data_IF_434275947760
#
_entry.id   IF_434275947760
#
_cell.length_a   1.000
_cell.length_b   1.000
_cell.length_c   1.000
_cell.angle_alpha   90.00
_cell.angle_beta   90.00
_cell.angle_gamma   90.00
#
_symmetry.space_group_name_H-M   'P 1'
#
loop_
_entity.id
_entity.type
_entity.pdbx_description
1 polymer ?
#
# COMPACT_ATOMS: atom_id res chain seq x y z
N UNK A 1 -15.27 57.11 -18.18
CA UNK A 1 -15.01 55.49 -17.70
C UNK A 1 -16.05 54.65 -17.97
N UNK A 2 -16.48 54.02 -19.42
CA UNK A 2 -16.97 53.25 -19.32
C UNK A 2 -16.70 52.09 -18.14
N UNK A 3 -17.82 51.43 -17.93
CA UNK A 3 -17.16 50.13 -16.42
C UNK A 3 -18.20 49.30 -17.06
N UNK A 4 -17.58 48.90 -18.41
CA UNK A 4 -18.47 47.64 -18.58
C UNK A 4 -18.73 45.87 -17.47
N UNK A 5 -19.64 46.07 -17.29
CA UNK A 5 -19.92 44.97 -16.28
C UNK A 5 -20.05 43.86 -17.28
N UNK A 6 -18.53 43.31 -17.29
CA UNK A 6 -18.81 41.83 -18.05
C UNK A 6 -19.09 40.70 -16.65
N UNK A 7 -20.20 40.16 -16.61
CA UNK A 7 -20.80 39.64 -15.76
C UNK A 7 -20.08 38.40 -16.24
N UNK A 8 -19.91 37.71 -17.33
CA UNK A 8 -19.05 36.27 -18.44
C UNK A 8 -18.43 35.57 -17.15
N UNK A 9 -17.31 36.29 -16.57
CA UNK A 9 -16.57 35.44 -15.40
C UNK A 9 -17.10 35.35 -14.78
N UNK A 10 -18.15 36.13 -14.01
CA UNK A 10 -18.44 35.59 -12.45
C UNK A 10 -19.79 34.58 -12.90
N UNK A 11 -20.10 34.74 -13.48
CA UNK A 11 -21.09 33.46 -14.13
C UNK A 11 -20.86 32.26 -14.72
N UNK A 12 -19.41 32.43 -15.40
CA UNK A 12 -18.31 31.06 -15.31
C UNK A 12 -17.83 30.38 -14.02
N UNK A 13 -17.33 31.57 -13.27
CA UNK A 13 -17.02 31.15 -11.77
C UNK A 13 -18.32 29.97 -10.98
N UNK A 14 -19.29 30.75 -11.10
CA UNK A 14 -20.55 30.29 -10.53
C UNK A 14 -20.60 29.19 -11.06
N UNK A 15 -20.60 28.98 -12.21
CA UNK A 15 -21.03 27.50 -12.89
C UNK A 15 -20.05 26.33 -12.29
N UNK A 16 -18.86 26.78 -12.13
CA UNK A 16 -17.45 26.21 -11.96
C UNK A 16 -17.90 25.75 -10.56
N UNK A 17 -18.06 26.65 -9.44
CA UNK A 17 -18.43 26.14 -7.93
C UNK A 17 -19.51 25.30 -8.04
N UNK A 18 -20.89 25.53 -8.61
CA UNK A 18 -21.81 24.38 -8.65
C UNK A 18 -21.29 23.18 -9.44
N UNK A 19 -20.40 22.74 -9.86
CA UNK A 19 -19.47 21.74 -10.68
C UNK A 19 -18.84 20.95 -9.07
N UNK A 20 -18.35 21.83 -8.38
CA UNK A 20 -17.52 21.27 -7.14
C UNK A 20 -18.34 20.23 -6.82
N UNK A 21 -19.61 20.47 -6.20
CA UNK A 21 -20.47 19.51 -5.22
C UNK A 21 -21.37 18.58 -6.14
N UNK A 22 -20.72 18.40 -7.74
CA UNK A 22 -20.75 16.96 -8.47
C UNK A 22 -19.87 16.21 -8.67
N UNK A 23 -18.86 16.46 -8.20
CA UNK A 23 -17.63 15.93 -8.76
C UNK A 23 -17.23 14.74 -7.23
N UNK A 24 -17.00 14.16 -6.99
CA UNK A 24 -16.31 12.71 -5.72
C UNK A 24 -15.05 12.28 -6.57
N UNK A 25 -14.28 12.11 -5.33
CA UNK A 25 -12.74 11.57 -5.61
C UNK A 25 -12.68 10.08 -5.09
N UNK A 26 -12.50 9.24 -6.01
CA UNK A 26 -11.94 7.73 -5.39
C UNK A 26 -10.58 7.48 -5.28
N UNK A 27 -9.91 7.06 -3.90
CA UNK A 27 -8.33 7.37 -3.83
C UNK A 27 -8.24 5.83 -3.78
N UNK A 28 -7.09 5.10 -4.04
CA UNK A 28 -6.92 3.89 -3.41
C UNK A 28 -6.17 2.90 -4.49
N UNK A 29 -6.00 1.50 -4.39
CA UNK A 29 -5.52 1.12 -5.52
C UNK A 29 -6.92 0.09 -6.54
N UNK A 30 -7.31 0.12 -7.61
CA UNK A 30 -8.38 -0.20 -7.98
C UNK A 30 -7.67 -1.23 -8.97
N UNK A 31 -8.78 -2.57 -8.63
CA UNK A 31 -8.55 -4.26 -8.74
C UNK A 31 -8.83 -4.27 -10.51
N UNK A 32 -8.65 -3.34 -11.51
CA UNK A 32 -9.25 -3.27 -12.82
C UNK A 32 -7.67 -4.36 -13.73
N UNK A 33 -6.47 -3.73 -12.86
CA UNK A 33 -5.31 -4.44 -13.44
C UNK A 33 -4.56 -5.67 -12.62
N UNK A 34 -4.90 -5.97 -11.12
CA UNK A 34 -4.00 -6.76 -10.24
C UNK A 34 -4.77 -6.74 -8.89
N UNK A 35 -5.82 -7.85 -8.93
CA UNK A 35 -6.77 -8.03 -7.82
C UNK A 35 -5.36 -8.62 -6.67
N UNK A 36 -3.95 -9.21 -7.19
CA UNK A 36 -3.21 -9.86 -6.23
C UNK A 36 -2.72 -8.76 -5.51
N UNK A 37 -2.39 -7.10 -6.15
CA UNK A 37 -1.62 -6.16 -5.39
C UNK A 37 -2.88 -5.34 -4.21
N UNK A 38 -4.43 -5.55 -4.71
CA UNK A 38 -4.63 -5.49 -3.41
C UNK A 38 -5.69 -6.45 -2.72
N UNK A 39 -4.86 -6.85 -2.93
CA UNK A 39 -5.00 -8.65 -1.67
C UNK A 39 -3.75 -8.01 -0.52
N UNK A 40 -2.31 -7.90 -1.49
CA UNK A 40 -0.87 -7.60 -0.41
C UNK A 40 -1.54 -6.20 0.38
N UNK A 41 -2.24 -5.07 -0.34
CA UNK A 41 -2.20 -3.27 0.33
C UNK A 41 -3.53 -4.02 1.48
N UNK A 42 -4.44 -4.74 1.48
CA UNK A 42 -5.34 -5.11 2.23
C UNK A 42 -4.56 -5.78 3.49
N UNK A 43 -3.74 -6.59 3.55
CA UNK A 43 -3.07 -7.17 4.19
C UNK A 43 -1.85 -6.37 4.93
N UNK A 44 -1.59 -5.49 4.52
CA UNK A 44 -0.81 -4.31 4.57
C UNK A 44 -1.31 -3.85 5.65
N UNK A 45 -2.89 -2.95 5.39
CA UNK A 45 -3.40 -1.93 5.43
C UNK A 45 -3.98 -2.40 7.12
N UNK A 46 -4.39 -3.42 7.12
CA UNK A 46 -5.24 -4.19 8.59
C UNK A 46 -4.57 -5.03 9.10
N UNK A 47 -3.26 -5.87 8.08
CA UNK A 47 -2.85 -6.73 8.89
C UNK A 47 -3.52 -8.45 8.94
N UNK A 48 -2.89 -9.17 9.34
CA UNK A 48 -3.36 -10.61 8.62
C UNK A 48 -2.89 -11.81 9.78
N UNK A 49 -3.88 -12.66 10.30
CA UNK A 49 -3.03 -13.53 10.53
C UNK A 49 -3.41 -14.62 10.15
N UNK A 50 -2.12 -15.67 9.30
CA UNK A 50 -2.66 -17.21 8.56
C UNK A 50 -2.25 -18.31 9.17
N UNK A 51 -3.31 -19.01 9.12
CA UNK A 51 -3.28 -20.46 9.71
C UNK A 51 -3.04 -21.82 8.85
N UNK A 52 -2.29 -22.33 8.93
CA UNK A 52 -2.47 -23.57 7.62
C UNK A 52 -3.78 -24.52 8.07
N UNK A 53 -3.32 -24.81 6.61
CA UNK A 53 -4.69 -26.03 5.88
C UNK A 53 -4.26 -27.36 7.05
N UNK A 54 -2.79 -27.46 7.28
CA UNK A 54 -2.50 -28.86 8.22
C UNK A 54 -1.96 -28.18 9.18
N UNK A 55 -1.34 -29.20 10.05
CA UNK A 55 -0.36 -28.74 11.14
C UNK A 55 0.52 -27.93 11.11
N UNK A 56 1.46 -27.34 10.08
CA UNK A 56 2.28 -26.66 9.58
C UNK A 56 2.29 -25.46 9.00
N UNK A 57 2.46 -24.51 9.02
CA UNK A 57 3.53 -23.65 8.02
C UNK A 57 4.54 -24.19 7.70
N UNK A 58 5.15 -24.17 6.32
CA UNK A 58 6.55 -24.07 6.01
C UNK A 58 7.15 -22.64 5.85
N UNK A 59 8.21 -22.09 6.65
CA UNK A 59 8.92 -20.79 6.07
C UNK A 59 10.21 -21.37 5.96
N UNK A 60 10.19 -20.92 4.79
CA UNK A 60 11.80 -21.36 4.13
C UNK A 60 12.88 -20.81 4.78
N UNK A 61 14.15 -21.46 4.81
CA UNK A 61 14.82 -20.46 5.17
C UNK A 61 16.35 -20.06 3.85
N UNK A 62 17.41 -19.71 4.46
CA UNK A 62 17.90 -19.04 2.63
C UNK A 62 18.36 -20.42 1.98
N UNK A 63 18.62 -21.68 3.00
CA UNK A 63 19.42 -22.64 2.78
C UNK A 63 18.08 -23.67 2.03
N UNK A 64 16.62 -23.49 1.83
CA UNK A 64 15.93 -24.26 1.41
C UNK A 64 15.81 -23.43 -0.34
N UNK A 65 16.11 -21.85 -0.48
CA UNK A 65 15.61 -21.56 -1.20
C UNK A 65 14.56 -20.89 -1.94
N UNK A 66 14.23 -21.34 -3.52
CA UNK A 66 12.73 -21.54 -3.75
C UNK A 66 12.09 -22.96 -3.68
N UNK A 67 12.70 -23.73 -3.35
CA UNK A 67 13.01 -25.22 -3.42
C UNK A 67 11.37 -26.05 -2.59
N UNK A 68 10.79 -26.64 -3.04
CA UNK A 68 9.32 -27.22 -1.88
C UNK A 68 10.04 -28.26 -1.32
N UNK A 69 9.30 -28.33 -0.25
CA UNK A 69 10.13 -29.52 1.03
C UNK A 69 9.62 -30.94 0.45
N UNK A 70 8.71 -30.92 -0.61
CA UNK A 70 8.64 -32.53 -1.21
C UNK A 70 10.18 -32.29 -2.08
N UNK A 71 10.23 -31.41 -2.75
CA UNK A 71 11.82 -31.60 -3.56
C UNK A 71 12.82 -31.81 -3.04
N UNK A 72 13.26 -31.63 -1.46
CA UNK A 72 14.41 -31.79 -1.23
C UNK A 72 14.87 -33.61 -0.48
N UNK A 73 15.44 -33.65 -0.91
CA UNK A 73 15.63 -35.53 -0.53
C UNK A 73 16.51 -35.57 1.05
N UNK A 74 15.89 -36.44 1.76
CA UNK A 74 15.96 -36.49 3.10
C UNK A 74 15.64 -35.69 4.08
N UNK A 75 15.05 -34.80 3.96
CA UNK A 75 14.05 -33.92 4.01
C UNK A 75 13.29 -34.62 5.99
N UNK A 76 13.86 -34.13 6.78
CA UNK A 76 12.65 -34.93 7.62
C UNK A 76 12.72 -34.26 9.19
N UNK A 77 11.56 -34.33 10.28
CA UNK A 77 11.05 -33.58 11.17
C UNK A 77 11.76 -33.94 12.22
N UNK A 78 13.45 -33.71 12.71
CA UNK A 78 14.13 -34.01 14.17
C UNK A 78 12.89 -34.08 15.32
N UNK A 79 13.21 -34.95 15.97
CA UNK A 79 11.57 -35.32 17.03
C UNK A 79 12.23 -33.93 18.01
N UNK A 80 10.95 -33.56 18.50
CA UNK A 80 10.86 -32.54 19.54
C UNK A 80 10.95 -31.06 19.05
N UNK A 81 11.29 -31.29 17.65
CA UNK A 81 11.52 -29.73 16.80
C UNK A 81 10.74 -29.59 15.90
N UNK A 82 10.11 -28.29 15.76
CA UNK A 82 9.56 -27.66 14.93
C UNK A 82 10.51 -27.03 13.36
N UNK A 83 11.09 -27.80 13.11
CA UNK A 83 11.77 -27.48 11.53
C UNK A 83 11.59 -28.88 10.62
N UNK A 84 12.31 -28.40 9.47
CA UNK A 84 12.31 -29.43 8.61
C UNK A 84 14.23 -29.31 7.95
N UNK A 85 14.80 -30.18 8.40
CA UNK A 85 16.25 -30.36 8.14
C UNK A 85 16.57 -31.56 7.44
N UNK A 86 17.86 -31.11 6.19
CA UNK A 86 18.37 -32.34 6.05
C UNK A 86 20.26 -32.87 6.77
N UNK A 87 19.97 -34.08 6.80
CA UNK A 87 21.19 -34.56 7.85
C UNK A 87 22.58 -34.77 6.69
N UNK A 88 23.71 -33.95 6.76
CA UNK A 88 24.55 -33.68 6.12
C UNK A 88 25.48 -35.45 6.53
N UNK A 89 26.93 -36.05 5.43
CA UNK A 89 26.97 -36.84 5.88
C UNK A 89 28.20 -37.09 7.30
N UNK A 90 28.69 -35.93 7.92
CA UNK A 90 29.62 -35.65 9.10
C UNK A 90 27.79 -35.34 10.39
N UNK A 91 26.60 -36.11 10.02
CA UNK A 91 25.60 -35.59 11.21
C UNK A 91 25.41 -34.02 11.17
N UNK A 92 25.91 -33.12 11.12
CA UNK A 92 25.23 -31.97 10.44
C UNK A 92 23.80 -31.61 10.26
N UNK A 93 22.95 -31.30 10.62
CA UNK A 93 21.71 -30.87 10.49
C UNK A 93 21.73 -29.28 9.53
N UNK A 94 21.71 -29.21 8.08
CA UNK A 94 20.74 -28.40 7.86
C UNK A 94 19.12 -27.75 7.88
N UNK A 95 19.24 -27.19 8.70
CA UNK A 95 17.95 -26.67 8.53
C UNK A 95 17.24 -25.90 7.12
N UNK A 96 16.30 -26.27 6.52
CA UNK A 96 15.22 -25.90 5.37
C UNK A 96 14.06 -25.20 5.75
N UNK A 97 13.40 -25.50 6.30
CA UNK A 97 12.24 -25.28 7.00
C UNK A 97 12.09 -24.96 8.38
N UNK A 98 11.56 -23.50 8.95
CA UNK A 98 10.84 -23.50 10.19
C UNK A 98 9.32 -23.85 10.02
N UNK A 99 9.12 -24.67 11.09
CA UNK A 99 7.52 -25.36 11.01
C UNK A 99 6.45 -24.24 11.99
N UNK A 100 5.75 -23.37 11.26
CA UNK A 100 4.92 -22.45 12.38
C UNK A 100 3.25 -22.96 12.56
N UNK A 101 2.50 -22.74 13.48
CA UNK A 101 1.28 -23.11 13.67
C UNK A 101 0.37 -21.89 13.17
N UNK A 102 1.14 -20.44 12.81
CA UNK A 102 0.55 -19.38 12.45
C UNK A 102 1.75 -18.95 12.33
N UNK A 103 1.43 -17.72 11.45
CA UNK A 103 2.22 -16.74 10.98
C UNK A 103 1.35 -15.40 11.25
N UNK A 104 1.59 -14.00 12.24
CA UNK A 104 1.17 -12.94 12.22
C UNK A 104 1.85 -11.94 11.56
N UNK A 105 1.14 -11.16 10.33
CA UNK A 105 1.17 -10.30 9.60
C UNK A 105 0.69 -9.31 10.30
N UNK A 106 1.80 -8.11 10.94
CA UNK A 106 1.04 -6.92 11.69
C UNK A 106 0.81 -5.49 10.53
N UNK A 107 -0.15 -5.14 10.96
CA UNK A 107 -0.65 -3.66 10.46
C UNK A 107 0.16 -2.80 10.13
N UNK A 108 0.24 -2.32 9.00
CA UNK A 108 0.67 -1.02 8.62
C UNK A 108 0.33 0.15 7.13
N UNK A 109 -0.50 0.41 8.46
CA UNK A 109 -2.20 0.85 7.63
C UNK A 109 -0.28 2.28 7.41
N UNK A 110 -1.07 2.95 6.07
CA UNK A 110 -0.77 3.47 4.80
C UNK A 110 -1.58 4.41 4.60
N UNK A 111 -3.01 4.13 4.08
CA UNK A 111 -4.07 4.78 3.88
C UNK A 111 -4.52 5.89 4.61
N UNK A 112 -5.37 4.62 5.89
CA UNK A 112 -5.87 5.42 7.39
C UNK A 112 -5.23 6.40 8.05
N UNK A 113 -3.77 6.02 8.30
CA UNK A 113 -3.05 6.84 9.13
C UNK A 113 -2.59 8.38 7.92
N UNK A 114 -2.43 8.21 6.67
CA UNK A 114 -2.25 9.45 5.93
C UNK A 114 -3.80 9.70 6.19
N UNK A 115 -4.52 9.36 5.66
CA UNK A 115 -6.07 10.39 6.07
C UNK A 115 -5.59 11.06 7.15
N UNK A 116 -5.81 10.36 8.53
CA UNK A 116 -6.17 11.02 9.64
C UNK A 116 -5.02 12.25 10.05
N UNK A 117 -3.39 12.36 9.29
CA UNK A 117 -2.38 13.30 9.49
C UNK A 117 -2.74 14.24 8.41
N UNK A 118 -3.12 14.09 7.08
CA UNK A 118 -3.15 15.22 6.11
C UNK A 118 -4.29 16.04 5.82
N UNK A 119 -5.55 15.36 6.09
CA UNK A 119 -6.91 15.62 5.80
C UNK A 119 -6.98 17.43 5.90
N UNK A 120 -6.56 18.08 7.40
CA UNK A 120 -6.17 19.16 7.02
C UNK A 120 -5.57 19.94 6.23
N UNK A 121 -4.09 19.42 6.23
CA UNK A 121 -3.32 20.59 4.86
C UNK A 121 -4.17 20.11 3.34
N UNK A 122 -5.04 18.78 3.06
CA UNK A 122 -5.12 18.87 1.99
C UNK A 122 -6.70 20.12 1.96
N UNK A 123 -7.50 20.08 2.91
CA UNK A 123 -8.38 20.92 3.32
C UNK A 123 -8.04 22.40 2.54
N UNK A 124 -7.24 22.99 3.38
CA UNK A 124 -5.96 24.43 3.01
C UNK A 124 -5.83 24.39 1.84
N UNK A 125 -5.04 23.50 0.92
CA UNK A 125 -5.02 23.43 -0.60
C UNK A 125 -6.37 23.98 -1.37
N UNK A 126 -7.57 22.99 -1.00
CA UNK A 126 -8.06 23.30 -1.55
C UNK A 126 -9.28 24.14 -1.90
N UNK A 127 -9.33 25.15 -0.13
CA UNK A 127 -9.70 26.03 0.12
C UNK A 127 -9.30 27.16 -0.71
N UNK A 128 -7.88 27.44 -0.75
CA UNK A 128 -6.97 28.07 -1.92
C UNK A 128 -6.96 28.23 -3.12
N UNK A 129 -7.70 26.79 -3.42
CA UNK A 129 -7.79 26.52 -5.04
C UNK A 129 -9.37 27.13 -5.54
N UNK A 130 -10.24 26.86 -4.38
CA UNK A 130 -11.28 27.42 -4.35
C UNK A 130 -11.69 28.94 -5.56
N UNK A 131 -10.45 29.79 -4.87
CA UNK A 131 -10.38 31.17 -4.55
C UNK A 131 -9.65 31.29 -6.11
N UNK A 132 -9.08 30.42 -6.63
CA UNK A 132 -8.49 30.04 -8.08
C UNK A 132 -9.60 30.12 -8.98
N UNK A 133 -10.72 28.90 -8.88
CA UNK A 133 -11.79 29.05 -9.27
C UNK A 133 -12.39 30.59 -9.73
N UNK A 134 -13.14 31.02 -8.44
CA UNK A 134 -13.47 32.30 -8.49
C UNK A 134 -12.79 33.43 -9.73
N UNK A 135 -11.46 33.21 -9.81
CA UNK A 135 -10.76 34.32 -10.58
C UNK A 135 -10.62 33.75 -11.98
N UNK A 136 -11.23 32.40 -11.98
CA UNK A 136 -11.21 32.09 -13.65
C UNK A 136 -9.67 31.06 -13.69
N UNK A 137 -9.24 30.60 -12.85
CA UNK A 137 -7.88 30.38 -13.53
C UNK A 137 -7.90 28.74 -12.99
N UNK A 138 -9.20 28.38 -12.42
CA UNK A 138 -8.79 26.98 -12.46
C UNK A 138 -9.87 26.26 -12.85
N UNK A 139 -10.51 24.97 -12.88
CA UNK A 139 -12.03 24.78 -12.91
C UNK A 139 -11.99 23.90 -12.09
N UNK A 140 -13.16 23.14 -11.67
CA UNK A 140 -14.06 22.38 -10.90
C UNK A 140 -12.54 20.54 -10.51
N UNK A 141 -12.90 20.54 -12.27
CA UNK A 141 -12.21 18.46 -12.27
C UNK A 141 -10.46 19.06 -12.61
N UNK A 142 -9.84 20.11 -12.47
CA UNK A 142 -8.80 20.58 -12.28
C UNK A 142 -8.20 20.66 -10.91
N UNK A 143 -9.37 21.10 -10.11
CA UNK A 143 -9.07 20.79 -8.48
C UNK A 143 -9.29 19.69 -8.27
N UNK A 144 -10.14 18.95 -8.76
CA UNK A 144 -10.12 17.58 -7.71
C UNK A 144 -9.03 16.63 -8.36
N UNK A 145 -8.34 16.80 -9.34
CA UNK A 145 -7.22 16.22 -10.25
C UNK A 145 -5.63 16.69 -9.29
N UNK A 146 -5.97 17.81 -8.70
CA UNK A 146 -4.75 18.49 -8.27
C UNK A 146 -4.94 17.61 -7.08
N UNK A 147 -6.17 17.99 -6.06
CA UNK A 147 -6.27 17.36 -4.64
C UNK A 147 -5.99 15.57 -4.71
N UNK A 148 -6.35 15.17 -5.92
CA UNK A 148 -6.31 13.39 -6.42
C UNK A 148 -4.66 13.34 -6.62
N UNK A 149 -3.83 13.88 -7.02
CA UNK A 149 -2.84 13.98 -7.51
C UNK A 149 -2.25 13.70 -6.38
N UNK A 150 -2.33 14.93 -5.18
CA UNK A 150 -1.10 15.44 -3.86
C UNK A 150 -1.51 14.45 -3.21
N UNK A 151 -2.91 13.90 -3.04
CA UNK A 151 -3.38 13.05 -1.72
C UNK A 151 -2.56 11.56 -2.24
N UNK A 152 -2.28 10.84 -3.71
CA UNK A 152 -2.02 10.11 -3.79
C UNK A 152 -0.27 10.29 -3.70
N UNK A 153 0.61 11.27 -3.88
CA UNK A 153 1.77 11.79 -3.64
C UNK A 153 2.05 11.28 -2.10
N UNK A 154 0.55 12.08 -1.53
CA UNK A 154 1.19 11.83 0.31
C UNK A 154 1.29 10.50 0.12
N UNK A 155 0.34 9.35 0.57
CA UNK A 155 -0.12 8.02 0.39
C UNK A 155 1.42 7.34 0.07
N UNK A 156 1.69 7.79 -1.39
CA UNK A 156 3.30 7.11 -1.40
C UNK A 156 4.09 7.08 -0.85
N UNK A 157 4.67 8.46 -0.08
CA UNK A 157 5.64 9.10 0.48
C UNK A 157 5.20 7.89 1.66
N UNK A 158 4.13 8.14 2.49
CA UNK A 158 3.64 7.54 3.35
C UNK A 158 4.20 5.66 3.26
N UNK A 159 4.12 5.54 2.41
CA UNK A 159 4.75 3.70 1.91
C UNK A 159 6.17 3.78 2.47
N UNK A 160 7.11 4.58 1.65
CA UNK A 160 7.88 4.74 2.14
C UNK A 160 8.88 4.89 3.13
N UNK A 161 8.09 6.07 4.19
CA UNK A 161 8.34 6.18 5.50
C UNK A 161 7.94 5.48 6.28
N UNK A 162 6.85 4.35 6.54
CA UNK A 162 6.61 3.34 7.20
C UNK A 162 7.62 2.15 7.69
N UNK A 163 8.64 2.28 8.69
CA UNK A 163 8.99 1.23 9.45
C UNK A 163 8.93 0.65 10.46
N UNK A 164 8.20 0.92 10.76
CA UNK A 164 7.19 0.00 12.26
C UNK A 164 5.73 -0.27 11.62
N UNK A 165 5.73 -1.58 12.06
CA UNK A 165 6.56 -2.64 12.31
C UNK A 165 7.10 -3.29 11.41
N UNK A 166 8.44 -3.59 11.49
CA UNK A 166 9.86 -3.68 10.70
C UNK A 166 9.19 -5.29 10.23
N UNK A 167 10.48 -5.82 9.28
CA UNK A 167 10.04 -7.12 8.52
C UNK A 167 10.32 -8.02 9.50
N UNK A 168 9.28 -9.44 9.18
CA UNK A 168 9.90 -10.31 10.13
C UNK A 168 11.60 -11.42 9.99
N UNK A 169 12.21 -11.20 10.78
CA UNK A 169 13.54 -11.53 11.22
C UNK A 169 13.95 -13.06 10.16
N UNK A 170 13.12 -13.85 9.97
CA UNK A 170 13.00 -14.75 8.55
C UNK A 170 13.15 -14.15 7.11
N UNK A 171 12.35 -13.51 7.04
CA UNK A 171 12.00 -11.90 6.04
C UNK A 171 13.55 -11.59 5.61
N UNK A 172 13.87 -10.70 6.71
CA UNK A 172 15.45 -10.12 6.66
C UNK A 172 16.13 -11.10 6.20
N UNK A 173 16.47 -12.69 6.79
CA UNK A 173 17.29 -13.65 6.25
C UNK A 173 17.37 -13.38 5.03
N UNK A 174 16.37 -13.75 4.28
CA UNK A 174 16.49 -14.23 3.00
C UNK A 174 16.75 -12.89 2.03
N UNK A 175 16.22 -11.44 2.21
CA UNK A 175 16.38 -10.21 2.18
C UNK A 175 17.01 -9.17 2.71
N UNK A 176 18.19 -9.20 2.98
CA UNK A 176 18.91 -8.47 4.24
C UNK A 176 19.16 -6.87 3.69
N UNK A 177 18.83 -6.22 2.21
CA UNK A 177 19.21 -5.26 1.34
C UNK A 177 17.79 -5.10 1.62
N UNK A 178 16.59 -5.73 1.82
CA UNK A 178 15.18 -4.96 1.39
C UNK A 178 14.53 -5.08 2.39
N UNK A 179 15.05 -3.92 3.16
CA UNK A 179 14.14 -3.60 5.05
C UNK A 179 12.80 -3.07 4.90
N UNK A 180 12.83 -1.83 4.26
CA UNK A 180 11.44 -1.56 4.09
C UNK A 180 10.49 -2.36 4.12
N UNK A 181 9.22 -2.53 4.71
CA UNK A 181 8.23 -3.19 4.97
C UNK A 181 7.13 -3.56 3.98
N UNK A 182 6.84 -2.08 3.35
CA UNK A 182 6.03 -2.19 2.31
C UNK A 182 6.71 -2.14 1.09
N UNK A 183 7.92 -1.77 1.10
CA UNK A 183 8.83 -1.98 -0.69
C UNK A 183 9.52 -3.03 -0.58
N UNK A 184 9.42 -3.70 -1.55
CA UNK A 184 10.28 -5.09 -2.38
C UNK A 184 10.39 -4.95 -3.84
N UNK A 185 9.28 -4.15 -4.50
CA UNK A 185 9.68 -3.69 -6.01
C UNK A 185 9.07 -2.67 -6.01
N UNK A 186 8.42 -1.72 -5.17
CA UNK A 186 7.79 -0.90 -5.82
C UNK A 186 6.53 -0.96 -6.13
N UNK A 187 6.23 -1.74 -6.73
CA UNK A 187 4.64 -2.24 -7.16
C UNK A 187 3.52 -1.34 -6.59
N UNK A 188 2.79 -2.06 -5.35
CA UNK A 188 1.87 -1.66 -4.43
C UNK A 188 2.07 -0.50 -4.26
N UNK A 189 3.02 0.37 -3.97
CA UNK A 189 3.07 2.17 -4.07
C UNK A 189 3.06 2.45 -5.45
N UNK A 190 2.92 2.13 -6.66
CA UNK A 190 2.71 2.56 -8.05
C UNK A 190 1.44 2.85 -8.09
N UNK A 191 0.89 1.29 -7.81
CA UNK A 191 -0.38 1.42 -7.84
C UNK A 191 -1.61 2.22 -7.43
N UNK A 192 -1.25 2.94 -6.58
CA UNK A 192 -2.40 3.66 -5.53
C UNK A 192 -2.15 4.99 -6.34
N UNK A 193 -3.87 4.91 -7.32
CA UNK A 193 -3.94 6.59 -7.78
C UNK A 193 -5.49 6.85 -7.53
N UNK A 194 -5.99 7.50 -8.51
CA UNK A 194 -7.41 8.56 -8.20
C UNK A 194 -8.10 8.54 -9.38
N UNK A 195 -9.38 8.32 -8.93
CA UNK A 195 -10.80 8.90 -9.95
C UNK A 195 -11.52 9.92 -9.58
N UNK A 196 -11.38 10.79 -10.84
CA UNK A 196 -12.32 12.25 -10.53
C UNK A 196 -13.34 11.32 -10.52
N UNK A 197 -14.82 11.49 -9.93
CA UNK A 197 -16.04 10.86 -10.36
C UNK A 197 -16.73 11.58 -10.71
N UNK A 198 -17.79 12.04 -11.39
CA UNK A 198 -19.11 12.90 -11.45
C UNK A 198 -20.30 12.57 -10.93
N UNK A 199 -21.10 12.57 -10.17
CA UNK A 199 -21.87 12.23 -9.26
C UNK A 199 -23.29 13.00 -10.12
#
# INVERSE_FOLDING_TARGET
>A
MKVTTDKSTMNKAIRELDQLDRYSLQIGLFGEDDSFIQMIAGVHEFGLTIRPKGKYLTIPTPEAGDRRARDIPGLFKPRGKNILAVAGPDGKLTVMFYLKTEVNIPERSFLRSTFDEKSNKWGELFEGWIDDIIHGKLSAEQVYNRLGAKIVDDIQMKIVEIQTPAKSAATLARNPRKNNPLIVTGKMKNSVTWKVMKS
#
